data_IF_195669291724
#
_entry.id   IF_195669291724
#
_cell.length_a   1.000
_cell.length_b   1.000
_cell.length_c   1.000
_cell.angle_alpha   90.00
_cell.angle_beta   90.00
_cell.angle_gamma   90.00
#
_symmetry.space_group_name_H-M   'P 1'
#
loop_
_entity.id
_entity.type
_entity.pdbx_description
1 polymer ?
#
# COMPACT_ATOMS: atom_id res chain seq x y z
N UNK A 1 64.48 40.59 36.46
CA UNK A 1 63.18 40.99 36.82
C UNK A 1 62.14 41.17 35.49
N UNK A 2 61.92 41.86 35.59
CA UNK A 2 59.93 41.70 34.75
C UNK A 2 59.86 40.13 33.95
N UNK A 3 58.76 40.11 34.39
CA UNK A 3 57.42 40.10 34.65
C UNK A 3 56.36 40.05 33.51
N UNK A 4 55.91 38.97 33.63
CA UNK A 4 54.52 38.50 32.72
C UNK A 4 53.49 39.49 32.55
N UNK A 5 53.51 40.48 31.47
CA UNK A 5 52.03 41.32 30.89
C UNK A 5 51.15 40.40 30.32
N UNK A 6 49.82 40.05 30.84
CA UNK A 6 48.61 39.46 30.64
C UNK A 6 48.17 40.54 29.31
N UNK A 7 47.39 39.78 28.89
CA UNK A 7 46.39 40.31 27.86
C UNK A 7 45.03 40.51 28.40
N UNK A 8 45.06 41.74 28.40
CA UNK A 8 43.55 42.79 28.88
C UNK A 8 42.65 42.41 28.51
N UNK A 9 41.52 42.14 28.65
CA UNK A 9 40.24 41.55 28.50
C UNK A 9 39.88 43.28 27.51
N UNK A 10 39.10 43.47 26.50
CA UNK A 10 38.55 44.40 25.98
C UNK A 10 37.10 45.36 26.60
N UNK A 11 37.23 46.38 27.16
CA UNK A 11 37.03 47.18 28.10
C UNK A 11 35.63 47.29 27.93
N UNK A 12 35.02 46.95 26.81
CA UNK A 12 34.09 47.46 25.94
C UNK A 12 32.49 46.62 26.45
N UNK A 13 32.47 45.67 27.83
CA UNK A 13 31.70 44.73 28.15
C UNK A 13 30.81 44.74 29.69
N UNK A 14 31.26 46.09 30.10
CA UNK A 14 30.54 46.15 31.40
C UNK A 14 29.62 47.55 31.69
N UNK A 15 28.83 47.70 32.15
CA UNK A 15 28.04 49.17 32.25
C UNK A 15 28.66 49.94 33.42
N UNK A 16 27.80 50.94 33.83
CA UNK A 16 28.78 51.77 34.96
C UNK A 16 28.77 51.37 36.20
N UNK A 17 28.11 50.17 36.33
CA UNK A 17 27.86 49.38 37.73
C UNK A 17 29.06 48.54 37.78
N UNK A 18 30.22 48.34 36.67
CA UNK A 18 30.66 47.47 36.85
C UNK A 18 30.21 45.64 36.77
N UNK A 19 28.92 45.93 36.83
CA UNK A 19 27.97 44.31 36.24
C UNK A 19 28.20 43.92 34.88
N UNK A 20 28.36 42.81 34.49
CA UNK A 20 28.64 42.48 33.31
C UNK A 20 27.14 42.33 32.54
N UNK A 21 26.87 42.64 31.25
CA UNK A 21 25.76 43.00 30.15
C UNK A 21 24.84 41.81 30.05
N UNK A 22 25.21 40.62 31.02
CA UNK A 22 24.18 39.50 31.20
C UNK A 22 22.57 39.56 30.96
N UNK A 23 21.83 40.45 31.74
CA UNK A 23 21.06 40.62 31.48
C UNK A 23 20.49 41.01 29.47
N UNK A 24 21.06 41.99 28.98
CA UNK A 24 20.75 42.50 27.95
C UNK A 24 20.80 41.51 26.76
N UNK A 25 22.09 40.26 27.19
CA UNK A 25 22.07 38.93 26.01
C UNK A 25 21.25 37.79 26.47
N UNK A 26 20.44 38.07 27.71
CA UNK A 26 19.53 37.11 27.85
C UNK A 26 17.91 37.72 27.20
N UNK A 27 17.82 38.35 27.33
CA UNK A 27 16.66 39.21 26.55
C UNK A 27 16.50 38.90 25.11
N UNK A 28 17.97 39.58 24.74
CA UNK A 28 17.95 39.24 23.57
C UNK A 28 17.73 37.39 23.22
N UNK A 29 18.48 36.59 23.27
CA UNK A 29 18.28 35.16 23.66
C UNK A 29 16.97 34.58 23.68
N UNK A 30 16.24 35.28 24.55
CA UNK A 30 14.93 35.16 24.83
C UNK A 30 13.91 35.64 23.86
N UNK A 31 14.42 37.13 23.37
CA UNK A 31 13.62 37.07 22.15
C UNK A 31 13.94 36.53 20.95
N UNK A 32 15.15 36.17 20.40
CA UNK A 32 15.23 35.74 19.33
C UNK A 32 14.58 33.77 18.71
N UNK A 33 14.79 33.15 20.52
CA UNK A 33 14.28 32.08 20.76
C UNK A 33 12.77 32.19 20.74
N UNK A 34 11.70 33.18 21.40
CA UNK A 34 10.58 33.16 20.89
C UNK A 34 9.96 33.67 19.71
N UNK A 35 10.64 34.27 19.09
CA UNK A 35 10.61 34.86 17.56
C UNK A 35 10.86 33.00 16.50
N UNK A 36 12.04 32.56 16.90
CA UNK A 36 12.37 31.37 16.52
C UNK A 36 10.82 30.60 16.76
N UNK A 37 10.59 30.23 17.91
CA UNK A 37 9.58 29.27 18.01
C UNK A 37 8.22 29.53 17.91
N UNK A 38 7.70 30.93 17.53
CA UNK A 38 6.79 31.31 16.81
C UNK A 38 6.54 31.49 15.33
N UNK A 39 7.62 31.45 14.92
CA UNK A 39 7.95 31.28 13.04
C UNK A 39 7.84 29.54 13.22
N UNK A 40 8.64 28.80 14.00
CA UNK A 40 8.34 27.83 13.99
C UNK A 40 7.15 26.93 13.79
N UNK A 41 6.33 27.66 15.05
CA UNK A 41 5.37 27.19 15.69
C UNK A 41 4.12 27.78 13.96
N UNK A 42 4.03 28.10 13.58
CA UNK A 42 3.52 29.09 12.24
C UNK A 42 3.71 28.04 11.43
N UNK A 43 5.06 27.72 10.59
CA UNK A 43 5.23 27.40 9.53
C UNK A 43 4.94 25.98 9.89
N UNK A 44 4.72 25.10 10.68
CA UNK A 44 4.52 23.83 11.05
C UNK A 44 2.70 23.73 11.23
N UNK A 45 2.32 25.01 11.61
CA UNK A 45 0.53 25.11 11.80
C UNK A 45 0.26 25.04 10.36
N UNK A 46 0.75 26.06 9.58
CA UNK A 46 0.72 25.93 7.86
C UNK A 46 0.46 24.56 6.82
N UNK A 47 1.85 24.12 7.54
CA UNK A 47 2.12 22.68 6.58
C UNK A 47 1.39 21.88 7.12
N UNK A 48 1.28 21.36 8.60
CA UNK A 48 0.17 20.65 8.86
C UNK A 48 -1.35 21.03 8.47
N UNK A 49 -2.12 21.89 8.51
CA UNK A 49 -2.93 22.46 7.26
C UNK A 49 -3.44 21.98 5.86
N UNK A 50 -1.92 22.49 5.23
CA UNK A 50 -1.75 21.84 4.10
C UNK A 50 -1.81 20.18 3.86
N UNK A 51 -1.13 19.52 4.78
CA UNK A 51 -0.95 18.04 4.85
C UNK A 51 -2.23 17.05 5.13
N UNK A 52 -2.91 17.74 6.34
CA UNK A 52 -4.00 16.90 6.82
C UNK A 52 -5.11 17.57 6.82
N UNK A 53 -5.46 19.01 6.02
CA UNK A 53 -6.72 19.54 6.04
C UNK A 53 -6.74 20.24 4.56
N UNK A 54 -5.93 20.44 3.82
CA UNK A 54 -5.62 20.91 2.13
C UNK A 54 -5.33 19.59 1.06
N UNK A 55 -4.70 20.22 0.34
CA UNK A 55 -4.67 19.17 -0.53
C UNK A 55 -3.58 18.46 -1.01
N UNK A 56 -2.81 18.49 0.22
CA UNK A 56 -1.47 17.67 0.29
C UNK A 56 -1.10 17.60 -1.39
N UNK A 57 -0.87 18.15 -2.00
CA UNK A 57 -0.75 18.68 -3.82
C UNK A 57 1.00 18.86 -3.61
N UNK A 58 1.78 17.97 -4.05
CA UNK A 58 3.38 18.24 -4.16
C UNK A 58 3.51 17.85 -5.88
N UNK A 59 4.67 18.22 -6.32
CA UNK A 59 5.69 17.71 -7.63
C UNK A 59 6.35 16.24 -6.83
N UNK A 60 6.14 15.41 -7.74
CA UNK A 60 6.94 14.19 -7.71
C UNK A 60 8.19 14.24 -8.57
N UNK A 61 7.72 14.34 -10.32
CA UNK A 61 8.65 14.68 -11.22
C UNK A 61 8.25 16.41 -11.56
N UNK A 62 8.70 17.33 -11.52
CA UNK A 62 8.53 18.78 -11.93
C UNK A 62 7.91 18.72 -13.48
N UNK A 63 6.40 19.48 -14.04
CA UNK A 63 5.56 19.09 -15.21
C UNK A 63 5.55 17.45 -15.37
N UNK A 64 5.89 16.55 -14.70
CA UNK A 64 5.14 15.68 -15.73
C UNK A 64 4.23 14.55 -14.51
N UNK A 65 4.28 14.57 -13.12
CA UNK A 65 3.83 14.11 -12.19
C UNK A 65 4.23 14.36 -10.78
N UNK A 66 2.26 14.64 -10.25
CA UNK A 66 2.20 15.19 -9.40
C UNK A 66 1.33 14.29 -7.97
N UNK A 67 1.52 14.18 -6.84
CA UNK A 67 0.94 13.46 -6.04
C UNK A 67 -0.50 14.02 -5.17
N UNK A 68 -1.25 14.11 -4.75
CA UNK A 68 -1.83 14.75 -3.63
C UNK A 68 -2.92 13.79 -2.64
N UNK A 69 -3.95 14.64 -1.84
CA UNK A 69 -5.05 14.19 -1.25
C UNK A 69 -6.07 14.33 -1.98
N UNK A 70 -7.21 13.66 -2.04
CA UNK A 70 -8.45 13.37 -2.70
C UNK A 70 -8.66 15.01 -2.99
N UNK A 71 -9.07 15.68 -3.90
CA UNK A 71 -10.00 16.48 -4.54
C UNK A 71 -11.30 16.63 -4.32
N UNK A 72 -11.46 18.04 -4.21
CA UNK A 72 -13.31 18.11 -4.70
C UNK A 72 -13.38 18.39 -5.96
N UNK A 73 -14.61 18.06 -6.60
CA UNK A 73 -14.60 19.14 -8.39
C UNK A 73 -13.81 20.12 -8.69
N UNK A 74 -14.16 21.10 -7.76
CA UNK A 74 -13.49 22.89 -7.73
C UNK A 74 -12.39 22.65 -8.20
N UNK A 75 -11.64 21.99 -6.74
CA UNK A 75 -10.16 21.83 -6.80
C UNK A 75 -9.93 21.19 -7.91
N UNK A 76 -9.74 19.98 -8.29
CA UNK A 76 -9.77 19.09 -9.21
C UNK A 76 -9.78 19.28 -10.83
N UNK A 77 -11.09 20.31 -11.05
CA UNK A 77 -10.71 21.35 -12.09
C UNK A 77 -9.51 22.29 -12.29
N UNK A 78 -9.67 23.14 -11.05
CA UNK A 78 -8.90 24.00 -10.96
C UNK A 78 -6.98 23.11 -11.31
N UNK A 79 -6.96 22.18 -10.62
CA UNK A 79 -5.04 21.89 -10.75
C UNK A 79 -5.38 21.49 -11.82
N UNK A 80 -6.49 19.99 -12.90
CA UNK A 80 -6.47 19.94 -14.12
C UNK A 80 -5.95 21.05 -14.93
N UNK A 81 -6.78 22.61 -15.01
CA UNK A 81 -6.35 22.96 -15.54
C UNK A 81 -5.03 24.23 -15.47
N UNK A 82 -4.87 24.62 -14.17
CA UNK A 82 -3.51 24.90 -13.73
C UNK A 82 -2.18 24.58 -14.29
N UNK A 83 -2.54 22.97 -13.99
CA UNK A 83 -1.11 21.96 -14.30
C UNK A 83 -1.31 21.47 -16.03
N UNK A 84 -2.30 21.21 -16.63
CA UNK A 84 -2.30 21.12 -17.60
C UNK A 84 -2.38 19.24 -17.80
N UNK A 85 -2.93 18.75 -16.41
CA UNK A 85 -3.22 17.29 -16.34
C UNK A 85 -3.72 16.31 -17.24
N UNK A 86 -3.38 15.58 -17.52
CA UNK A 86 -4.13 14.56 -18.64
C UNK A 86 -4.36 13.29 -18.26
N UNK A 87 -4.23 12.60 -17.11
CA UNK A 87 -4.51 11.36 -16.34
C UNK A 87 -4.59 11.70 -15.29
N UNK A 88 -5.50 11.21 -14.31
CA UNK A 88 -5.67 10.74 -13.18
C UNK A 88 -5.77 9.23 -12.43
N UNK A 89 -4.37 8.89 -11.54
CA UNK A 89 -4.76 7.76 -11.00
C UNK A 89 -5.72 7.71 -9.45
N UNK A 90 -6.70 7.23 -9.41
CA UNK A 90 -7.27 7.01 -7.95
C UNK A 90 -6.83 5.71 -7.68
N UNK A 91 -5.75 5.49 -6.84
CA UNK A 91 -5.41 4.43 -5.32
C UNK A 91 -6.80 4.14 -4.48
N UNK A 92 -7.53 5.03 -4.22
CA UNK A 92 -8.86 4.34 -3.42
C UNK A 92 -9.35 3.24 -4.30
N UNK A 93 -9.65 2.89 -5.82
CA UNK A 93 -10.38 2.37 -7.17
C UNK A 93 -11.74 2.85 -7.03
N UNK A 94 -12.35 1.91 -8.00
CA UNK A 94 -13.64 2.14 -8.05
C UNK A 94 -14.30 2.44 -7.30
N UNK A 95 -15.35 3.28 -6.81
CA UNK A 95 -16.17 3.52 -5.56
C UNK A 95 -17.58 3.77 -6.58
N UNK A 96 -18.41 3.24 -7.19
CA UNK A 96 -19.67 3.38 -7.41
C UNK A 96 -20.21 3.53 -6.38
N UNK A 97 -21.38 4.73 -6.97
CA UNK A 97 -22.46 4.70 -6.19
C UNK A 97 -21.85 5.74 -4.57
N UNK A 98 -20.34 5.91 -4.29
CA UNK A 98 -20.21 7.19 -3.88
C UNK A 98 -20.49 8.37 -4.38
N UNK A 99 -20.59 9.37 -3.70
CA UNK A 99 -21.04 11.15 -4.42
C UNK A 99 -19.83 11.22 -4.69
N UNK A 100 -18.70 11.21 -4.26
CA UNK A 100 -17.28 11.98 -4.23
C UNK A 100 -16.93 11.21 -5.39
N UNK A 101 -16.94 9.95 -5.59
CA UNK A 101 -16.18 9.56 -6.84
C UNK A 101 -17.12 9.44 -7.87
N UNK A 102 -18.62 9.73 -8.16
CA UNK A 102 -19.42 10.07 -9.14
C UNK A 102 -19.12 11.45 -9.38
N UNK A 103 -18.67 12.46 -8.24
CA UNK A 103 -18.21 13.56 -8.55
C UNK A 103 -16.89 13.97 -9.66
N UNK A 104 -15.82 12.82 -9.10
CA UNK A 104 -14.68 13.22 -9.82
C UNK A 104 -14.43 12.40 -11.38
N UNK A 105 -15.19 11.56 -11.13
CA UNK A 105 -15.28 10.89 -12.86
C UNK A 105 -15.60 11.87 -13.80
N UNK A 106 -17.24 12.42 -13.48
CA UNK A 106 -17.90 13.43 -14.17
C UNK A 106 -16.97 14.68 -14.44
N UNK A 107 -15.78 15.25 -13.34
CA UNK A 107 -15.56 16.41 -13.56
C UNK A 107 -14.46 15.95 -14.67
N UNK A 108 -13.50 14.53 -14.43
CA UNK A 108 -12.69 14.32 -15.68
C UNK A 108 -13.04 14.00 -16.70
N UNK A 109 -14.26 13.42 -16.75
CA UNK A 109 -14.79 13.11 -18.41
C UNK A 109 -15.64 14.52 -19.07
N UNK A 110 -15.51 15.48 -18.56
CA UNK A 110 -15.97 16.89 -19.20
C UNK A 110 -14.36 17.70 -19.70
N UNK A 111 -13.94 17.54 -18.67
CA UNK A 111 -12.41 18.10 -19.07
C UNK A 111 -11.50 17.14 -20.13
N UNK A 112 -11.56 15.74 -20.18
CA UNK A 112 -11.50 14.87 -21.41
C UNK A 112 -10.09 14.28 -20.93
N UNK A 113 -10.04 14.10 -19.25
CA UNK A 113 -8.97 14.02 -18.46
C UNK A 113 -9.37 12.13 -18.49
N UNK A 114 -8.10 11.37 -18.63
CA UNK A 114 -7.79 9.65 -18.48
C UNK A 114 -8.24 9.33 -17.02
N UNK A 115 -9.19 8.72 -16.96
CA UNK A 115 -9.00 8.49 -15.28
C UNK A 115 -8.51 6.61 -14.90
N UNK A 116 -7.83 6.34 -14.11
CA UNK A 116 -7.19 5.23 -14.00
C UNK A 116 -7.72 4.72 -12.57
N UNK A 117 -8.69 3.58 -12.65
CA UNK A 117 -8.91 2.91 -10.91
C UNK A 117 -8.23 2.20 -10.80
N UNK A 118 -7.36 1.87 -9.57
CA UNK A 118 -6.27 1.04 -9.18
C UNK A 118 -6.43 1.10 -7.22
N UNK A 119 -6.85 0.13 -7.11
CA UNK A 119 -7.35 -0.56 -5.22
C UNK A 119 -6.18 -0.85 -4.84
N UNK A 120 -5.23 0.31 -4.28
CA UNK A 120 -4.74 0.10 -3.09
C UNK A 120 -5.35 -0.37 -1.53
N UNK A 121 -4.99 -1.20 -0.84
CA UNK A 121 -5.27 -0.53 0.45
C UNK A 121 -3.69 -0.08 1.02
N UNK A 122 -4.40 0.63 2.60
CA UNK A 122 -3.45 1.34 3.16
C UNK A 122 -2.81 0.29 4.44
N UNK A 123 -3.24 -0.46 4.40
CA UNK A 123 -3.09 -1.83 5.60
C UNK A 123 -1.86 -3.23 4.98
N UNK A 124 -2.55 -3.42 3.41
CA UNK A 124 -1.72 -4.17 2.82
C UNK A 124 -0.80 -3.77 1.90
N UNK A 125 -0.03 -5.08 1.37
CA UNK A 125 1.29 -4.66 0.12
C UNK A 125 -0.15 -4.70 -1.46
N UNK A 126 0.25 -4.00 -2.13
CA UNK A 126 -0.74 -3.99 -3.05
C UNK A 126 -0.72 -5.46 -3.95
N UNK A 127 -1.91 -6.20 -4.58
CA UNK A 127 -2.25 -7.37 -5.02
C UNK A 127 -1.05 -7.17 -6.65
N UNK A 128 -0.56 -8.22 -6.94
CA UNK A 128 0.05 -8.04 -8.17
C UNK A 128 -0.38 -7.80 -9.24
N UNK A 129 -2.01 -7.90 -9.47
CA UNK A 129 -3.04 -7.38 -10.84
C UNK A 129 -2.97 -5.52 -10.49
N UNK A 130 -2.91 -5.39 -9.24
CA UNK A 130 -2.98 -3.97 -8.79
C UNK A 130 -1.92 -3.35 -9.09
N UNK A 131 -0.84 -3.87 -8.68
CA UNK A 131 1.00 -3.14 -9.03
C UNK A 131 1.13 -3.33 -10.78
N UNK A 132 0.29 -4.86 -11.04
CA UNK A 132 0.98 -4.46 -12.89
C UNK A 132 0.10 -3.19 -13.48
N UNK A 133 -1.30 -2.96 -13.07
CA UNK A 133 -2.36 -1.41 -13.61
C UNK A 133 -1.65 -0.62 -12.90
N UNK A 134 -0.61 -0.55 -12.06
CA UNK A 134 0.13 1.00 -11.81
C UNK A 134 1.07 0.79 -12.70
N UNK A 135 1.95 -0.56 -12.81
CA UNK A 135 3.45 0.26 -13.65
C UNK A 135 2.74 0.13 -14.79
N UNK A 136 1.53 -0.09 -15.72
CA UNK A 136 0.97 0.30 -17.21
C UNK A 136 0.85 1.58 -17.16
N UNK A 137 0.07 1.75 -16.11
CA UNK A 137 -0.96 3.71 -15.95
C UNK A 137 0.06 4.52 -16.09
N UNK A 138 1.57 4.15 -14.85
CA UNK A 138 2.91 5.43 -14.87
C UNK A 138 3.59 5.05 -16.35
N UNK A 139 3.38 3.87 -17.22
CA UNK A 139 4.59 3.91 -18.45
C UNK A 139 3.73 4.27 -19.89
N UNK A 140 2.10 4.06 -19.30
CA UNK A 140 1.99 4.01 -20.91
C UNK A 140 0.90 5.67 -20.87
N UNK A 141 0.60 6.33 -19.96
CA UNK A 141 -0.06 7.17 -19.63
C UNK A 141 0.28 8.52 -19.87
N UNK A 142 -0.46 9.45 -20.61
CA UNK A 142 -0.57 10.86 -21.26
C UNK A 142 0.09 11.89 -19.51
N UNK A 143 1.58 12.22 -20.08
CA UNK A 143 1.81 13.78 -19.06
C UNK A 143 0.69 14.92 -19.24
N UNK A 144 1.10 15.68 -18.26
CA UNK A 144 1.20 15.57 -16.34
C UNK A 144 0.06 14.28 -15.79
N UNK A 145 0.65 13.41 -15.45
CA UNK A 145 -0.07 12.54 -14.31
C UNK A 145 -0.52 13.02 -12.99
N UNK A 146 -1.46 12.91 -12.52
CA UNK A 146 -2.21 13.36 -10.90
C UNK A 146 -2.29 11.79 -10.56
N UNK A 147 -1.49 11.54 -8.70
CA UNK A 147 -1.77 10.29 -8.02
C UNK A 147 -2.72 10.92 -7.24
N UNK A 148 -3.71 10.05 -6.96
CA UNK A 148 -4.31 10.80 -5.06
C UNK A 148 -4.86 9.30 -4.69
N UNK A 149 -4.65 9.64 -3.09
CA UNK A 149 -5.74 8.67 -2.40
C UNK A 149 -6.72 9.19 -1.67
N UNK A 150 -6.70 9.06 -0.31
CA UNK A 150 -7.49 9.51 0.04
C UNK A 150 -6.98 10.73 0.99
N UNK A 151 -5.50 10.57 1.64
CA UNK A 151 -4.75 12.01 2.34
C UNK A 151 -3.23 12.64 1.74
N UNK A 152 -3.31 11.44 0.16
CA UNK A 152 -2.12 11.52 -0.60
C UNK A 152 -0.37 11.28 0.24
N UNK A 153 -0.92 10.28 1.18
CA UNK A 153 0.40 9.96 2.43
C UNK A 153 0.68 8.41 1.85
N UNK A 154 -0.16 7.86 2.18
CA UNK A 154 0.47 5.69 2.41
C UNK A 154 0.52 5.80 0.75
N UNK A 155 -0.92 5.18 0.21
CA UNK A 155 -0.76 4.43 -0.65
C UNK A 155 -0.14 5.24 -1.56
N UNK A 156 -0.53 6.80 -2.06
CA UNK A 156 0.20 7.69 -2.61
C UNK A 156 1.61 7.92 -2.82
N UNK A 157 2.13 8.00 -1.21
CA UNK A 157 3.49 7.09 -1.16
C UNK A 157 4.32 6.11 -1.62
N UNK A 158 3.47 4.88 -2.21
CA UNK A 158 4.39 4.04 -2.40
C UNK A 158 3.79 4.10 -4.13
N UNK A 159 3.34 4.71 -4.63
CA UNK A 159 2.96 4.96 -5.83
C UNK A 159 4.08 5.90 -6.70
N UNK A 160 4.11 7.16 -6.19
CA UNK A 160 5.23 7.90 -6.11
C UNK A 160 6.36 8.16 -6.54
N UNK A 161 6.72 6.58 -5.49
CA UNK A 161 8.04 6.02 -4.84
C UNK A 161 7.78 4.94 -6.31
N UNK A 162 7.43 4.25 -6.72
CA UNK A 162 7.35 3.41 -8.19
C UNK A 162 7.78 4.22 -9.41
N UNK A 163 7.02 5.50 -9.51
CA UNK A 163 7.01 6.53 -10.15
C UNK A 163 8.36 6.79 -10.64
N UNK A 164 9.55 7.37 -9.30
CA UNK A 164 10.26 7.53 -9.13
C UNK A 164 11.25 6.79 -9.94
N UNK A 165 11.42 5.43 -9.39
CA UNK A 165 11.90 4.49 -9.58
C UNK A 165 12.11 3.94 -11.28
N UNK A 166 10.94 3.98 -11.53
CA UNK A 166 10.67 3.92 -13.30
C UNK A 166 11.04 5.17 -13.83
N UNK A 167 11.14 6.34 -13.70
CA UNK A 167 12.12 7.71 -14.52
C UNK A 167 13.36 7.28 -13.83
N UNK A 168 14.04 6.55 -12.99
CA UNK A 168 15.39 5.93 -12.84
C UNK A 168 16.22 6.83 -11.78
N UNK A 169 15.03 7.37 -10.91
CA UNK A 169 16.11 7.45 -9.40
C UNK A 169 15.98 6.74 -8.76
N UNK A 170 17.16 7.27 -7.70
CA UNK A 170 17.09 6.08 -6.61
C UNK A 170 16.41 5.34 -5.59
N UNK A 171 16.27 4.39 -4.99
CA UNK A 171 15.87 4.11 -4.15
C UNK A 171 15.24 4.68 -2.95
N UNK A 172 16.56 5.62 -2.69
CA UNK A 172 16.76 6.33 -1.55
C UNK A 172 15.58 7.60 -1.67
N UNK A 173 15.91 7.74 -2.95
CA UNK A 173 14.85 9.30 -3.42
C UNK A 173 13.26 8.94 -3.72
N UNK A 174 12.75 7.35 -4.14
CA UNK A 174 11.74 6.53 -3.90
C UNK A 174 11.15 6.58 -2.27
N UNK A 175 12.12 6.19 -1.29
CA UNK A 175 11.66 6.21 0.35
C UNK A 175 11.49 7.29 0.80
N UNK A 176 12.08 8.49 -0.11
CA UNK A 176 11.56 10.60 0.34
C UNK A 176 9.89 10.44 0.05
N UNK A 177 9.45 9.53 -0.82
CA UNK A 177 7.89 9.47 -0.99
C UNK A 177 7.26 9.18 0.55
N UNK A 178 7.61 8.66 1.06
CA UNK A 178 6.91 8.18 2.24
C UNK A 178 8.07 9.14 3.45
N UNK A 179 8.33 10.61 3.20
CA UNK A 179 8.70 11.64 4.10
C UNK A 179 7.70 12.16 4.80
N UNK A 180 8.02 12.14 6.39
CA UNK A 180 6.77 12.86 6.88
C UNK A 180 6.04 13.98 6.62
N UNK A 181 7.14 14.41 5.32
CA UNK A 181 6.73 16.11 4.92
C UNK A 181 5.34 15.98 4.24
N UNK A 182 5.11 14.36 3.36
CA UNK A 182 4.18 14.21 3.09
C UNK A 182 3.24 13.84 4.04
N UNK A 183 2.77 13.65 5.38
CA UNK A 183 1.53 13.56 6.08
C UNK A 183 2.03 12.01 6.41
N UNK A 184 3.02 10.93 6.04
CA UNK A 184 3.37 9.87 6.28
C UNK A 184 3.64 9.74 7.60
N UNK A 185 3.04 9.09 8.62
CA UNK A 185 3.78 8.37 9.51
C UNK A 185 3.43 6.83 10.81
N UNK A 186 4.99 6.49 10.96
CA UNK A 186 4.81 5.19 11.73
C UNK A 186 4.07 5.12 12.75
N UNK A 187 2.94 5.46 13.15
CA UNK A 187 2.53 5.53 14.30
C UNK A 187 1.99 3.80 14.53
N UNK A 188 2.43 3.38 15.23
CA UNK A 188 2.00 1.86 15.73
C UNK A 188 1.72 0.67 14.46
N UNK A 189 1.48 0.89 13.50
CA UNK A 189 1.27 0.25 12.47
C UNK A 189 2.31 -0.80 11.42
N UNK A 190 2.35 -1.67 11.15
CA UNK A 190 3.42 -2.34 10.58
C UNK A 190 3.45 -1.57 8.70
N UNK A 191 4.72 -1.12 8.52
CA UNK A 191 5.23 -0.45 7.45
C UNK A 191 4.98 -1.09 6.24
N UNK A 192 3.55 -1.78 6.09
CA UNK A 192 3.14 -2.78 4.80
C UNK A 192 3.62 -2.43 3.20
N UNK A 193 3.71 -0.86 3.14
CA UNK A 193 3.06 -0.06 1.75
C UNK A 193 5.21 0.35 1.57
N UNK A 194 5.61 0.69 3.07
CA UNK A 194 7.23 0.57 2.22
C UNK A 194 7.91 -0.43 2.23
N UNK A 195 7.61 -1.24 2.97
CA UNK A 195 8.46 -2.73 2.93
C UNK A 195 8.16 -3.17 1.23
N UNK A 196 7.52 -2.76 0.66
CA UNK A 196 7.27 -3.42 -1.00
C UNK A 196 9.16 -3.13 -1.35
N UNK A 197 9.09 -2.01 -1.01
CA UNK A 197 10.84 -1.39 -1.56
C UNK A 197 11.87 -2.02 -1.04
N UNK A 198 11.44 -2.29 0.37
CA UNK A 198 12.34 -4.02 1.35
C UNK A 198 12.60 -4.53 0.34
N UNK A 199 11.53 -5.10 -0.07
CA UNK A 199 11.42 -6.26 -0.81
C UNK A 199 12.11 -6.56 -2.25
N UNK A 200 12.12 -5.37 -2.86
CA UNK A 200 12.88 -4.76 -4.03
C UNK A 200 14.49 -5.06 -3.98
N UNK A 201 14.49 -4.33 -2.78
CA UNK A 201 16.27 -3.87 -2.66
C UNK A 201 16.67 -5.41 -2.01
N UNK A 202 16.15 -6.27 -1.58
CA UNK A 202 16.39 -7.43 -0.98
C UNK A 202 16.65 -8.28 -2.79
N UNK A 203 15.84 -8.73 -3.16
CA UNK A 203 16.05 -8.78 -4.22
C UNK A 203 16.59 -8.24 -4.84
N UNK A 204 17.04 -7.47 -5.40
CA UNK A 204 18.45 -6.89 -6.01
C UNK A 204 19.54 -7.50 -5.40
N UNK A 205 19.59 -7.01 -4.28
CA UNK A 205 21.33 -7.50 -3.42
C UNK A 205 21.03 -9.38 -4.26
N UNK A 206 19.86 -9.99 -3.94
CA UNK A 206 19.99 -11.26 -3.63
C UNK A 206 20.74 -11.34 -5.16
N UNK A 207 20.03 -10.28 -6.33
CA UNK A 207 20.23 -11.20 -7.55
C UNK A 207 22.00 -10.26 -8.09
N UNK A 208 22.23 -9.81 -7.31
CA UNK A 208 23.65 -9.07 -7.28
C UNK A 208 23.85 -7.90 -8.32
N UNK A 209 22.78 -7.81 -8.90
CA UNK A 209 22.51 -6.07 -9.84
C UNK A 209 21.67 -4.94 -9.35
N UNK A 210 21.98 -3.94 -9.91
CA UNK A 210 21.66 -2.27 -9.00
C UNK A 210 20.20 -2.00 -9.33
N UNK A 211 19.23 -0.89 -9.11
CA UNK A 211 18.54 -0.35 -9.62
C UNK A 211 18.66 -0.33 -10.99
N UNK A 212 17.57 -0.57 -12.04
CA UNK A 212 17.19 0.07 -13.31
C UNK A 212 15.48 -0.35 -13.51
N UNK A 213 14.99 0.73 -14.46
CA UNK A 213 13.67 0.51 -14.60
C UNK A 213 13.08 -0.81 -14.98
N UNK A 214 13.91 -2.07 -16.06
CA UNK A 214 13.52 -3.09 -16.54
C UNK A 214 13.81 -4.21 -15.66
N UNK A 215 14.87 -3.98 -13.91
CA UNK A 215 14.74 -4.49 -13.23
C UNK A 215 13.73 -4.41 -12.92
N UNK A 216 13.04 -3.41 -12.17
CA UNK A 216 11.70 -3.40 -11.43
C UNK A 216 10.34 -4.05 -11.87
N UNK A 217 11.00 -3.71 -13.39
CA UNK A 217 9.59 -4.53 -14.06
C UNK A 217 9.50 -5.75 -13.73
N UNK A 218 10.63 -6.52 -14.16
CA UNK A 218 11.01 -8.29 -14.67
C UNK A 218 10.89 -8.27 -12.95
N UNK A 219 11.30 -7.52 -11.65
CA UNK A 219 10.93 -7.99 -10.55
C UNK A 219 9.43 -8.06 -10.09
N UNK A 220 8.56 -7.05 -10.67
CA UNK A 220 7.05 -6.78 -10.69
C UNK A 220 6.63 -8.43 -11.40
N UNK A 221 7.19 -8.60 -12.41
CA UNK A 221 6.53 -9.57 -13.28
C UNK A 221 6.77 -11.01 -12.58
N UNK A 222 8.25 -11.28 -12.36
CA UNK A 222 8.91 -12.53 -11.85
C UNK A 222 8.73 -12.84 -10.57
N UNK A 223 8.78 -11.92 -9.61
CA UNK A 223 9.52 -11.60 -7.88
C UNK A 223 8.57 -11.50 -7.01
N UNK A 224 8.10 -10.35 -7.19
CA UNK A 224 7.32 -10.00 -6.58
C UNK A 224 5.82 -10.57 -5.79
N UNK A 225 5.72 -10.87 -5.03
CA UNK A 225 4.73 -11.84 -3.82
C UNK A 225 4.37 -10.75 -2.50
N UNK A 226 2.89 -10.59 -2.84
CA UNK A 226 2.63 -9.72 -1.72
C UNK A 226 2.55 -10.16 -0.33
N UNK A 227 3.29 -9.69 0.69
CA UNK A 227 3.84 -10.64 1.58
C UNK A 227 3.72 -12.14 1.65
N UNK A 228 2.77 -12.40 3.06
CA UNK A 228 2.61 -13.75 3.14
C UNK A 228 2.06 -14.63 2.09
N UNK A 229 1.08 -13.69 1.44
CA UNK A 229 -0.25 -14.21 0.61
C UNK A 229 -0.17 -14.46 -0.74
N UNK A 230 1.01 -16.04 -0.81
CA UNK A 230 1.33 -16.47 -1.53
C UNK A 230 1.48 -17.77 -1.65
N UNK A 231 0.54 -18.84 -2.32
CA UNK A 231 0.59 -20.07 -2.08
C UNK A 231 0.74 -21.17 -3.22
N UNK A 232 1.05 -22.32 -3.51
CA UNK A 232 0.65 -23.10 -4.02
C UNK A 232 0.02 -24.40 -3.60
N UNK A 233 -1.43 -24.34 -4.30
CA UNK A 233 -2.84 -25.93 -3.87
C UNK A 233 -2.47 -26.49 -4.70
N UNK A 234 -1.92 -27.62 -4.42
CA UNK A 234 -2.08 -29.55 -5.14
C UNK A 234 -3.57 -29.96 -4.57
N UNK A 235 -4.42 -30.78 -5.60
CA UNK A 235 -5.36 -31.70 -5.17
C UNK A 235 -4.45 -32.60 -5.12
N UNK A 236 -4.89 -32.98 -3.87
CA UNK A 236 -4.72 -35.28 -3.74
C UNK A 236 -6.01 -36.22 -3.88
N UNK A 237 -6.97 -35.56 -3.41
CA UNK A 237 -8.28 -36.06 -3.39
C UNK A 237 -9.52 -35.34 -3.15
N UNK A 238 -10.11 -34.66 -4.53
CA UNK A 238 -11.12 -33.89 -4.22
C UNK A 238 -11.94 -35.01 -5.41
N UNK A 239 -13.47 -34.95 -4.75
CA UNK A 239 -15.01 -35.29 -5.21
C UNK A 239 -15.10 -34.28 -6.07
N UNK A 240 -15.27 -35.19 -7.26
CA UNK A 240 -15.79 -34.62 -8.63
C UNK A 240 -17.38 -34.22 -8.57
N UNK A 241 -18.16 -35.63 -8.09
CA UNK A 241 -19.89 -35.49 -7.51
C UNK A 241 -20.21 -35.63 -6.25
N UNK A 242 -21.47 -34.62 -6.00
CA UNK A 242 -21.48 -35.23 -4.34
C UNK A 242 -23.67 -34.62 -4.15
N UNK A 243 -23.99 -35.59 -3.31
CA UNK A 243 -25.60 -35.34 -3.09
C UNK A 243 -25.35 -33.96 -2.51
N UNK A 244 -27.00 -33.07 -2.91
CA UNK A 244 -27.41 -32.04 -2.10
C UNK A 244 -27.81 -32.00 -0.76
N UNK A 245 -27.01 -30.97 -0.11
CA UNK A 245 -27.40 -31.19 1.72
C UNK A 245 -25.90 -31.68 2.11
N UNK A 246 -25.49 -32.61 1.42
CA UNK A 246 -24.30 -33.19 1.91
C UNK A 246 -22.79 -32.22 2.03
N UNK A 247 -21.98 -32.83 2.70
CA UNK A 247 -20.37 -32.05 2.53
C UNK A 247 -19.55 -33.66 2.39
N UNK A 248 -18.68 -33.91 1.73
CA UNK A 248 -17.93 -34.54 1.14
C UNK A 248 -15.94 -34.02 1.65
N UNK A 249 -15.38 -35.13 2.01
CA UNK A 249 -13.85 -34.65 2.18
C UNK A 249 -13.47 -34.50 0.91
N UNK A 250 -12.77 -33.46 0.96
CA UNK A 250 -11.41 -33.30 0.11
C UNK A 250 -10.43 -33.19 0.12
N UNK A 251 -9.07 -33.45 0.29
CA UNK A 251 -7.67 -33.17 0.35
C UNK A 251 -7.08 -32.57 -0.26
N UNK A 252 -6.16 -31.72 0.09
CA UNK A 252 -5.12 -30.71 -0.62
C UNK A 252 -3.72 -30.34 0.02
N UNK A 253 -2.78 -30.03 -0.43
CA UNK A 253 -1.52 -30.16 0.04
C UNK A 253 -1.55 -28.42 -0.32
N UNK A 254 -1.16 -27.88 1.15
CA UNK A 254 -0.60 -26.28 0.44
C UNK A 254 0.54 -26.23 0.87
N UNK A 255 1.67 -25.36 -0.10
CA UNK A 255 2.56 -25.14 0.19
C UNK A 255 3.12 -23.56 0.28
N UNK A 256 3.74 -23.39 1.46
CA UNK A 256 4.19 -21.87 1.00
C UNK A 256 5.11 -21.37 0.05
N UNK A 257 4.96 -20.62 -0.38
CA UNK A 257 5.31 -19.75 -1.65
C UNK A 257 6.19 -18.34 -1.37
N UNK A 258 5.43 -18.01 -0.40
CA UNK A 258 6.08 -16.58 0.12
C UNK A 258 6.74 -16.58 0.91
N UNK A 259 7.31 -15.53 0.78
CA UNK A 259 8.78 -15.09 1.86
C UNK A 259 8.51 -15.37 3.09
N UNK A 260 7.43 -15.50 3.81
CA UNK A 260 7.18 -15.17 5.20
C UNK A 260 6.18 -16.38 5.63
N UNK A 261 6.14 -16.91 6.77
CA UNK A 261 5.41 -18.25 7.52
C UNK A 261 4.44 -17.63 7.39
N UNK A 262 3.20 -18.92 7.74
CA UNK A 262 1.94 -18.48 7.44
C UNK A 262 1.80 -19.11 9.24
N UNK A 263 0.70 -18.25 9.70
CA UNK A 263 0.13 -18.89 11.16
C UNK A 263 -1.30 -19.29 10.74
N UNK A 264 -1.36 -20.88 11.09
CA UNK A 264 -2.90 -21.34 11.28
C UNK A 264 -3.12 -21.27 12.74
N UNK A 265 -4.66 -20.77 12.66
CA UNK A 265 -5.31 -20.56 14.22
C UNK A 265 -6.45 -21.05 14.27
N UNK A 266 -6.97 -21.61 15.54
CA UNK A 266 -7.85 -22.20 15.98
C UNK A 266 -9.20 -21.17 15.37
N UNK A 267 -9.32 -20.02 15.58
CA UNK A 267 -10.52 -19.19 15.12
C UNK A 267 -10.15 -18.81 13.55
N UNK A 268 -11.28 -18.48 13.38
CA UNK A 268 -11.85 -17.65 11.84
C UNK A 268 -11.51 -16.28 12.00
N UNK A 269 -11.24 -15.77 12.82
CA UNK A 269 -10.78 -14.10 12.73
C UNK A 269 -9.78 -13.90 12.75
N UNK A 270 -8.60 -14.77 12.37
CA UNK A 270 -7.45 -13.91 12.54
C UNK A 270 -6.09 -15.65 12.15
N UNK A 271 -5.46 -15.32 10.53
CA UNK A 271 -4.97 -16.33 10.82
C UNK A 271 -5.06 -16.46 9.59
N UNK A 272 -4.17 -17.77 8.68
CA UNK A 272 -4.52 -18.01 7.35
C UNK A 272 -5.24 -19.86 7.81
N UNK A 273 -6.39 -19.60 6.73
CA UNK A 273 -7.29 -20.88 6.59
C UNK A 273 -7.33 -21.23 5.08
N UNK A 274 -7.90 -23.13 4.38
CA UNK A 274 -8.03 -23.49 3.96
C UNK A 274 -9.68 -23.14 3.40
N UNK A 275 -10.17 -22.52 2.35
CA UNK A 275 -11.66 -22.63 2.07
C UNK A 275 -11.83 -22.75 0.98
N UNK A 276 -12.82 -23.18 0.83
CA UNK A 276 -13.94 -23.27 -0.14
C UNK A 276 -14.94 -22.95 -0.91
N UNK A 277 -15.41 -22.54 -2.07
CA UNK A 277 -16.96 -21.95 -2.69
C UNK A 277 -16.90 -22.79 -3.56
N UNK A 278 -18.72 -22.85 -3.94
CA UNK A 278 -19.04 -22.77 -4.97
C UNK A 278 -19.86 -22.15 -6.07
N UNK A 279 -19.04 -21.58 -7.01
CA UNK A 279 -19.35 -20.25 -8.17
C UNK A 279 -20.15 -20.71 -8.79
N UNK A 280 -21.31 -20.32 -9.36
CA UNK A 280 -22.07 -20.85 -10.95
C UNK A 280 -21.13 -20.59 -12.01
N UNK A 281 -20.23 -20.20 -11.88
CA UNK A 281 -19.62 -19.83 -13.14
C UNK A 281 -18.06 -19.50 -13.40
N UNK A 282 -17.50 -18.99 -14.50
CA UNK A 282 -15.94 -19.05 -14.26
C UNK A 282 -15.09 -17.60 -13.53
N UNK A 283 -16.27 -16.87 -13.41
CA UNK A 283 -15.50 -15.56 -12.78
C UNK A 283 -14.37 -15.60 -12.03
N UNK A 284 -13.58 -14.45 -12.57
CA UNK A 284 -12.32 -14.53 -11.31
C UNK A 284 -12.66 -13.25 -10.50
N UNK A 285 -12.30 -13.93 -9.40
CA UNK A 285 -12.33 -13.06 -8.05
C UNK A 285 -11.24 -11.56 -8.19
N UNK A 286 -12.00 -10.68 -7.59
CA UNK A 286 -10.84 -9.38 -7.65
C UNK A 286 -11.46 -8.74 -6.94
N UNK A 287 -12.44 -9.20 -5.98
CA UNK A 287 -13.04 -8.34 -4.34
C UNK A 287 -13.23 -9.84 -3.65
N UNK A 288 -13.10 -10.01 -2.59
CA UNK A 288 -13.46 -10.53 -1.43
C UNK A 288 -15.05 -10.40 -1.26
N UNK A 289 -15.99 -9.64 -1.67
CA UNK A 289 -17.41 -9.22 -1.36
C UNK A 289 -17.82 -10.10 -2.81
N UNK A 290 -17.57 -10.53 -3.44
CA UNK A 290 -18.01 -11.43 -4.45
C UNK A 290 -18.31 -12.81 -3.91
N UNK A 291 -17.20 -13.21 -2.64
CA UNK A 291 -17.77 -14.62 -2.29
C UNK A 291 -18.40 -14.58 -1.04
N UNK A 292 -18.72 -13.55 -0.93
CA UNK A 292 -19.33 -13.35 0.46
C UNK A 292 -20.87 -13.96 0.90
N UNK A 293 -21.25 -14.25 -0.43
CA UNK A 293 -22.72 -14.79 -0.72
C UNK A 293 -22.89 -16.47 -0.77
N UNK A 294 -21.45 -17.04 -1.24
CA UNK A 294 -21.52 -18.43 -2.07
C UNK A 294 -21.60 -19.35 -0.93
N UNK A 295 -21.84 -20.13 -1.02
CA UNK A 295 -21.81 -21.61 -0.66
C UNK A 295 -20.64 -21.54 -0.17
N UNK A 296 -20.29 -22.08 1.37
CA UNK A 296 -18.87 -21.99 1.73
C UNK A 296 -18.59 -23.29 2.47
N UNK A 297 -17.28 -23.57 2.76
CA UNK A 297 -16.89 -24.41 4.03
C UNK A 297 -15.42 -23.91 4.06
N UNK A 298 -14.51 -24.27 5.44
CA UNK A 298 -13.56 -24.56 5.71
C UNK A 298 -12.57 -25.36 6.75
N UNK A 299 -11.03 -25.32 6.32
CA UNK A 299 -10.31 -25.92 7.06
C UNK A 299 -9.39 -24.90 7.59
N UNK A 300 -8.09 -25.98 8.68
CA UNK A 300 -7.15 -25.35 8.69
C UNK A 300 -7.46 -24.62 10.33
N UNK A 301 -8.53 -24.97 10.98
CA UNK A 301 -8.77 -24.50 12.79
C UNK A 301 -7.90 -25.09 13.49
N UNK A 302 -6.91 -24.70 13.32
CA UNK A 302 -5.85 -25.46 14.75
C UNK A 302 -4.48 -24.46 14.57
N UNK A 303 -3.68 -24.39 15.02
CA UNK A 303 -2.60 -24.19 15.72
C UNK A 303 -1.23 -24.54 14.80
N UNK A 304 -0.50 -23.81 13.48
CA UNK A 304 0.46 -24.07 12.86
C UNK A 304 1.02 -22.81 12.43
N UNK A 305 2.47 -23.04 12.32
CA UNK A 305 3.68 -22.51 11.38
C UNK A 305 3.57 -22.86 10.16
N UNK A 306 3.78 -22.71 8.88
CA UNK A 306 4.16 -22.94 8.17
C UNK A 306 5.10 -22.20 7.24
N UNK A 307 6.55 -22.58 7.39
CA UNK A 307 7.08 -21.21 7.20
C UNK A 307 7.83 -21.77 5.39
N UNK A 308 8.30 -20.79 4.91
CA UNK A 308 8.69 -20.84 3.35
C UNK A 308 9.15 -22.26 2.71
N UNK A 309 8.28 -22.79 1.63
CA UNK A 309 8.71 -23.90 1.57
C UNK A 309 8.63 -25.09 2.06
N UNK A 310 7.92 -24.98 2.97
CA UNK A 310 7.40 -26.09 3.58
C UNK A 310 5.74 -26.43 3.20
N UNK A 311 5.22 -27.44 3.36
CA UNK A 311 4.25 -27.35 3.25
C UNK A 311 2.88 -28.24 4.42
N UNK A 312 1.85 -27.72 4.07
CA UNK A 312 0.55 -28.92 5.24
C UNK A 312 -0.66 -29.77 3.90
N UNK A 313 -1.18 -30.63 4.94
CA UNK A 313 -1.90 -31.49 3.74
C UNK A 313 -3.70 -31.13 4.86
N UNK A 314 -4.22 -30.72 4.01
CA UNK A 314 -5.12 -30.00 4.99
C UNK A 314 -6.66 -31.31 4.56
N UNK A 315 -8.01 -31.73 5.08
CA UNK A 315 -8.79 -32.48 4.83
C UNK A 315 -9.88 -30.78 5.21
N UNK A 316 -10.79 -31.05 4.02
CA UNK A 316 -11.93 -29.65 3.75
C UNK A 316 -13.05 -30.72 3.42
N UNK A 317 -14.03 -30.40 4.34
CA UNK A 317 -15.23 -30.42 4.02
C UNK A 317 -15.74 -29.61 2.76
N UNK A 318 -16.40 -30.03 1.70
CA UNK A 318 -16.56 -29.30 0.36
C UNK A 318 -18.08 -28.79 0.62
N UNK A 319 -18.21 -27.11 0.20
CA UNK A 319 -19.76 -26.72 0.40
C UNK A 319 -20.77 -27.27 0.05
N UNK A 320 -21.82 -27.48 1.74
CA UNK A 320 -23.09 -27.38 1.23
C UNK A 320 -24.03 -26.53 0.51
N UNK A 321 -24.53 -27.15 -0.48
CA UNK A 321 -25.68 -26.21 -1.05
C UNK A 321 -27.51 -27.17 -1.31
N UNK A 322 -28.26 -26.54 -1.06
CA UNK A 322 -30.03 -27.26 -1.14
C UNK A 322 -29.92 -27.25 -2.98
N UNK A 323 -29.25 -26.27 -3.56
CA UNK A 323 -29.32 -26.76 -5.02
C UNK A 323 -28.48 -27.41 -5.91
N UNK A 324 -29.20 -28.39 -6.36
CA UNK A 324 -28.42 -29.04 -7.27
C UNK A 324 -28.39 -28.53 -8.55
N UNK A 325 -26.88 -28.63 -9.31
CA UNK A 325 -26.18 -27.64 -10.07
C UNK A 325 -24.92 -28.53 -10.78
N UNK A 326 -24.51 -27.34 -11.98
CA UNK A 326 -22.82 -27.21 -11.91
C UNK A 326 -22.29 -25.88 -11.77
N UNK A 327 -21.51 -26.54 -10.70
CA UNK A 327 -20.68 -24.96 -10.18
C UNK A 327 -19.18 -25.26 -10.66
N UNK A 328 -18.61 -24.18 -10.43
CA UNK A 328 -16.92 -24.30 -10.29
C UNK A 328 -16.33 -24.46 -8.69
N UNK A 329 -15.93 -25.44 -8.08
CA UNK A 329 -15.07 -25.26 -6.53
C UNK A 329 -13.95 -24.38 -6.97
N UNK A 330 -14.03 -23.39 -5.92
CA UNK A 330 -12.97 -22.85 -5.91
C UNK A 330 -12.53 -23.11 -4.78
N UNK A 331 -10.93 -23.84 -4.58
CA UNK A 331 -10.36 -23.36 -3.55
C UNK A 331 -8.99 -22.59 -2.72
N UNK A 332 -9.06 -21.78 -2.05
CA UNK A 332 -8.01 -20.74 -2.09
C UNK A 332 -7.69 -20.74 -0.45
N UNK A 333 -6.17 -20.19 0.00
CA UNK A 333 -5.70 -20.39 1.12
C UNK A 333 -6.16 -18.51 1.28
N UNK A 334 -7.04 -18.47 2.78
CA UNK A 334 -7.53 -16.95 3.19
C UNK A 334 -6.84 -16.65 4.16
N UNK A 335 -6.26 -15.23 4.27
CA UNK A 335 -5.69 -14.47 5.64
C UNK A 335 -7.08 -13.82 5.97
N UNK A 336 -7.39 -13.90 6.96
CA UNK A 336 -8.61 -13.63 8.21
C UNK A 336 -8.83 -12.03 7.95
N UNK A 337 -7.62 -11.41 7.87
CA UNK A 337 -7.23 -9.85 7.99
C UNK A 337 -7.25 -9.07 6.38
N UNK A 338 -6.66 -9.84 5.32
CA UNK A 338 -6.04 -9.71 4.42
C UNK A 338 -6.92 -10.30 3.05
N UNK A 339 -7.60 -10.91 3.49
CA UNK A 339 -8.60 -11.98 2.22
C UNK A 339 -8.24 -13.53 1.39
N UNK A 340 -8.73 -13.97 0.78
CA UNK A 340 -8.27 -14.89 -0.73
C UNK A 340 -6.77 -14.41 -1.04
N UNK A 341 -5.92 -15.61 -0.98
CA UNK A 341 -4.36 -14.86 -1.53
C UNK A 341 -4.66 -14.68 -2.84
N UNK A 342 -5.87 -15.46 -3.49
CA UNK A 342 -5.65 -15.42 -5.21
C UNK A 342 -5.76 -14.04 -5.70
N UNK A 343 -6.93 -13.15 -4.65
CA UNK A 343 -6.84 -11.53 -4.93
C UNK A 343 -5.49 -10.77 -5.27
N UNK A 344 -4.80 -11.32 -4.27
CA UNK A 344 -3.07 -11.29 -4.38
C UNK A 344 -2.46 -11.48 -5.23
N UNK A 345 -2.41 -12.22 -6.51
CA UNK A 345 -2.26 -13.07 -7.36
C UNK A 345 -1.89 -14.41 -7.27
N UNK A 346 -2.19 -15.31 -6.16
CA UNK A 346 -1.49 -16.40 -5.89
C UNK A 346 -2.65 -17.63 -6.70
N UNK A 347 -2.01 -18.73 -7.68
CA UNK A 347 -3.12 -19.06 -7.97
C UNK A 347 -4.12 -20.26 -7.13
N UNK A 348 -5.50 -19.78 -6.89
CA UNK A 348 -6.12 -20.95 -6.27
C UNK A 348 -6.25 -22.27 -7.04
N UNK A 349 -7.02 -23.18 -6.38
CA UNK A 349 -7.29 -24.56 -6.99
C UNK A 349 -9.35 -24.33 -7.90
N UNK A 350 -9.32 -24.70 -9.05
CA UNK A 350 -10.68 -24.60 -9.39
C UNK A 350 -10.74 -25.50 -10.45
N UNK A 351 -12.00 -26.33 -10.09
CA UNK A 351 -12.32 -27.45 -10.68
C UNK A 351 -13.96 -27.55 -10.91
N UNK A 352 -14.93 -27.99 -12.51
CA UNK A 352 -15.95 -27.83 -12.06
C UNK A 352 -16.79 -29.03 -10.97
N UNK A 353 -17.34 -29.24 -11.20
CA UNK A 353 -18.07 -29.77 -10.05
C UNK A 353 -19.59 -30.52 -10.19
N UNK A 354 -20.39 -31.35 -9.78
CA UNK A 354 -21.44 -31.81 -10.11
C UNK A 354 -22.59 -32.01 -8.53
N UNK A 355 -23.55 -31.24 -8.47
CA UNK A 355 -24.08 -31.31 -7.08
C UNK A 355 -25.20 -32.20 -7.54
N UNK A 356 -26.11 -33.25 -6.95
CA UNK A 356 -27.25 -33.99 -7.52
C UNK A 356 -28.14 -34.27 -6.13
#
# INVERSE_FOLDING_TARGET
MATYSGIHPNADMVDDDGKPQIAVWRCWYRFALWTFLTTSGLLLGVWGYHTFLGTNLHAVIPGELYRSAHLSAAQLAEVVQRLGIRTVINLRGCCEGFDWYEQERRTLQVLGVQLWDIRFSYQAPPPLPEMRRLMMALTTSERPILIHCRRGADRTGLAASLAVLLRGGTVAEARQQFALYYGYFRLGKPARLPEVLDWYEAWLREQGIPHHRDNLRRWVEEAYRPGHLWAQIEPLNVPQRWSVGRSVPARFRVVNRSPFPWQFRTTPRIGVHLRAWLLPDEREVSDPAQLASLPTDAAGFFEATVVPGNWLELTLGLPRTQTPGRYVLLVDLVDAEDGPFCIYGSRPFRQWVQVE
#
